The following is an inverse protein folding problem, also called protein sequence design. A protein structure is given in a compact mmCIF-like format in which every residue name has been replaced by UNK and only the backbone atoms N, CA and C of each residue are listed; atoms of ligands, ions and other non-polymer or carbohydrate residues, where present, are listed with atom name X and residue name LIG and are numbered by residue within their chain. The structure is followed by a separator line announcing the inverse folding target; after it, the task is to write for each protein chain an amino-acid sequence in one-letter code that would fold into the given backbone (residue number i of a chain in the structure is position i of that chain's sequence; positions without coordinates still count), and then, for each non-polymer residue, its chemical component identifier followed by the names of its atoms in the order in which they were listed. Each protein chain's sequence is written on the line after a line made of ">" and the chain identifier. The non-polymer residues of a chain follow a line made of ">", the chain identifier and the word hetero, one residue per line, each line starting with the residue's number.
data_IF_183972818444
#
_entry.id   IF_183972818444
#
_cell.length_a   1.000
_cell.length_b   1.000
_cell.length_c   1.000
_cell.angle_alpha   90.00
_cell.angle_beta   90.00
_cell.angle_gamma   90.00
#
_symmetry.space_group_name_H-M   'P 1'
#
loop_
_entity.id
_entity.type
_entity.pdbx_description
1 polymer ?
#
# COMPACT_ATOMS: atom_id res chain seq x y z
N UNK A 1 10.15 14.66 -51.18
CA UNK A 1 9.18 15.00 -49.72
C UNK A 1 8.89 13.99 -48.93
N UNK A 2 7.89 13.00 -49.61
CA UNK A 2 6.97 11.99 -49.44
C UNK A 2 8.10 11.05 -48.45
N UNK A 3 9.09 10.51 -48.38
CA UNK A 3 10.04 9.81 -47.79
C UNK A 3 10.39 9.99 -46.84
N UNK A 4 10.74 11.12 -46.17
CA UNK A 4 10.96 11.75 -45.28
C UNK A 4 9.93 11.78 -43.87
N UNK A 5 8.38 12.27 -44.50
CA UNK A 5 7.37 12.03 -43.76
C UNK A 5 7.33 10.58 -43.08
N UNK A 6 6.93 9.58 -44.24
CA UNK A 6 7.29 7.81 -43.87
C UNK A 6 8.27 7.32 -42.46
N UNK A 7 9.13 7.95 -42.86
CA UNK A 7 10.26 7.86 -41.57
C UNK A 7 9.58 8.18 -40.35
N UNK A 8 9.23 9.29 -40.36
CA UNK A 8 9.29 9.99 -39.58
C UNK A 8 8.12 9.46 -38.08
N UNK A 9 6.92 8.41 -38.85
CA UNK A 9 6.08 8.12 -38.83
C UNK A 9 6.28 6.79 -38.40
N UNK A 10 7.18 5.90 -39.07
CA UNK A 10 7.68 5.08 -38.29
C UNK A 10 8.28 5.17 -36.68
N UNK A 11 9.01 6.26 -36.75
CA UNK A 11 9.81 6.37 -35.39
C UNK A 11 8.51 6.35 -34.11
N UNK A 12 7.49 7.07 -34.56
CA UNK A 12 6.24 7.50 -33.26
C UNK A 12 5.69 6.38 -33.20
N UNK A 13 5.52 5.19 -34.12
CA UNK A 13 4.76 4.05 -34.17
C UNK A 13 5.46 3.03 -32.82
N UNK A 14 6.74 3.15 -32.72
CA UNK A 14 7.55 2.08 -32.06
C UNK A 14 7.80 2.97 -30.28
N UNK A 15 7.15 4.10 -30.00
CA UNK A 15 7.15 4.52 -28.71
C UNK A 15 5.30 4.58 -27.77
N UNK A 16 5.18 3.93 -28.40
CA UNK A 16 3.48 3.52 -28.07
C UNK A 16 4.12 2.51 -26.61
N UNK A 17 4.71 3.38 -25.94
CA UNK A 17 4.60 2.20 -24.11
C UNK A 17 3.85 1.35 -24.10
N UNK A 18 4.24 0.11 -23.61
CA UNK A 18 3.59 -0.48 -22.81
C UNK A 18 2.74 -0.30 -21.66
N UNK A 19 1.40 -0.14 -21.87
CA UNK A 19 0.55 0.67 -21.38
C UNK A 19 0.67 -0.54 -19.72
N UNK A 20 1.96 -0.81 -18.98
CA UNK A 20 1.46 -1.28 -17.63
C UNK A 20 0.99 -0.74 -16.94
N UNK A 21 -0.26 -1.40 -16.69
CA UNK A 21 -1.53 -1.24 -15.76
C UNK A 21 0.02 -1.61 -14.34
N UNK A 22 -0.52 -1.23 -12.89
CA UNK A 22 0.40 -1.50 -12.28
C UNK A 22 0.61 -3.23 -11.83
N UNK A 23 1.51 -3.63 -12.18
CA UNK A 23 1.89 -5.11 -12.13
C UNK A 23 1.52 -5.69 -10.48
N UNK A 24 1.14 -7.02 -10.34
CA UNK A 24 1.19 -7.66 -9.63
C UNK A 24 1.95 -7.92 -8.74
N UNK A 25 3.31 -7.89 -9.09
CA UNK A 25 4.67 -7.11 -8.28
C UNK A 25 4.40 -5.75 -7.76
N UNK A 26 3.94 -4.78 -8.26
CA UNK A 26 3.76 -3.58 -7.91
C UNK A 26 3.31 -3.21 -6.05
N UNK A 27 1.93 -4.14 -6.88
CA UNK A 27 0.88 -4.74 -5.25
C UNK A 27 1.65 -5.59 -4.22
N UNK A 28 2.70 -6.80 -4.74
CA UNK A 28 2.60 -7.44 -3.53
C UNK A 28 4.04 -6.45 -2.59
N UNK A 29 5.13 -6.01 -3.61
CA UNK A 29 5.43 -4.91 -3.02
C UNK A 29 5.26 -3.60 -2.22
N UNK A 30 4.44 -3.12 -2.63
CA UNK A 30 3.39 -2.11 -1.48
C UNK A 30 2.81 -3.01 -0.97
N UNK A 31 2.07 -3.66 -0.66
CA UNK A 31 1.81 -4.24 -0.28
C UNK A 31 2.47 -4.79 1.41
N UNK A 32 3.70 -5.46 0.68
CA UNK A 32 4.74 -5.99 2.24
C UNK A 32 5.25 -4.97 2.66
N UNK A 33 5.67 -3.74 2.08
CA UNK A 33 5.87 -2.42 2.24
C UNK A 33 5.04 -2.07 3.55
N UNK A 34 3.73 -2.20 3.53
CA UNK A 34 2.87 -1.65 4.27
C UNK A 34 2.95 -2.27 5.84
N UNK A 35 2.70 -3.24 5.28
CA UNK A 35 2.52 -4.49 6.44
C UNK A 35 3.81 -4.41 7.36
N UNK A 36 4.90 -4.69 6.77
CA UNK A 36 6.22 -4.71 7.39
C UNK A 36 6.41 -3.17 8.20
N UNK A 37 6.02 -2.20 7.72
CA UNK A 37 6.05 -0.86 8.77
C UNK A 37 4.75 -0.50 9.62
N UNK A 38 3.76 -1.56 9.37
CA UNK A 38 2.77 -1.46 10.19
C UNK A 38 3.08 -2.11 11.54
N UNK A 39 3.64 -3.20 10.87
CA UNK A 39 3.94 -4.61 12.17
C UNK A 39 5.19 -3.54 13.10
N UNK A 40 6.34 -3.02 11.99
CA UNK A 40 7.23 -3.02 13.08
C UNK A 40 6.75 -1.56 13.75
N UNK A 41 6.45 -0.34 13.65
CA UNK A 41 5.79 0.40 14.29
C UNK A 41 4.73 0.79 15.66
N UNK A 42 3.95 -0.86 15.20
CA UNK A 42 3.10 -1.26 16.55
C UNK A 42 3.39 -1.22 17.40
N UNK A 43 4.77 -2.02 17.92
CA UNK A 43 5.32 -2.71 18.44
C UNK A 43 4.08 -3.64 19.82
N UNK A 44 3.21 -4.46 18.97
CA UNK A 44 2.94 -5.60 19.28
C UNK A 44 3.57 -6.83 19.55
N UNK A 45 3.48 -7.44 20.27
CA UNK A 45 3.79 -8.99 19.99
C UNK A 45 3.36 -9.60 19.90
N UNK A 46 3.89 -10.34 18.55
CA UNK A 46 3.27 -10.93 17.56
C UNK A 46 1.70 -10.57 17.12
N UNK A 47 1.58 -9.71 16.30
CA UNK A 47 0.64 -9.03 15.80
C UNK A 47 0.11 -9.85 14.42
N UNK A 48 -1.43 -10.00 14.15
CA UNK A 48 -1.43 -10.30 13.10
C UNK A 48 -1.98 -9.11 11.97
N UNK A 49 -1.94 -9.28 11.26
CA UNK A 49 -1.93 -8.18 10.18
C UNK A 49 -3.61 -8.31 8.77
N UNK A 50 -4.17 -7.99 9.03
CA UNK A 50 -5.13 -8.17 7.74
C UNK A 50 -4.76 -7.94 6.60
N UNK A 51 -5.55 -8.11 5.18
CA UNK A 51 -5.30 -7.77 4.26
C UNK A 51 -5.48 -6.13 3.83
N UNK A 52 -4.22 -5.68 2.88
CA UNK A 52 -4.86 -4.18 3.04
C UNK A 52 -6.01 -3.36 2.36
N UNK A 53 -6.60 -2.93 3.00
CA UNK A 53 -7.60 -1.99 3.00
C UNK A 53 -7.24 -1.27 1.77
N UNK A 54 -7.45 -0.79 0.67
CA UNK A 54 -6.67 0.02 -0.67
C UNK A 54 -8.03 1.05 -0.76
N UNK A 55 -7.88 2.27 -1.07
CA UNK A 55 -8.69 2.82 -0.94
C UNK A 55 -8.28 3.69 -2.49
N UNK A 56 -9.17 4.54 -2.98
CA UNK A 56 -8.60 5.40 -4.45
C UNK A 56 -7.69 6.14 -4.20
N UNK A 57 -6.63 6.58 -5.17
CA UNK A 57 -5.30 6.73 -5.36
C UNK A 57 -5.65 8.23 -4.59
N UNK A 58 -6.94 8.88 -4.63
CA UNK A 58 -7.05 10.76 -4.02
C UNK A 58 -6.93 10.79 -2.85
N UNK A 59 -7.01 9.21 -2.61
CA UNK A 59 -6.67 8.99 -0.64
C UNK A 59 -5.18 8.75 -0.08
N UNK A 60 -4.42 8.83 -1.22
CA UNK A 60 -2.96 8.24 -1.34
C UNK A 60 -2.78 7.46 -0.18
N UNK A 61 -3.72 6.63 0.35
CA UNK A 61 -2.89 6.03 1.69
C UNK A 61 -3.43 4.05 1.40
N UNK A 62 -3.03 3.55 2.26
CA UNK A 62 -3.61 2.05 2.68
C UNK A 62 -3.71 1.99 4.52
N UNK A 63 -4.94 1.16 4.33
CA UNK A 63 -5.02 0.68 5.61
C UNK A 63 -4.69 -0.61 5.93
N UNK A 64 -4.15 -0.84 7.03
CA UNK A 64 -4.28 -2.15 7.36
C UNK A 64 -4.51 -2.27 9.13
N UNK A 65 -5.27 -3.51 9.41
CA UNK A 65 -5.69 -3.79 10.78
C UNK A 65 -5.05 -4.48 11.53
N UNK A 66 -4.45 -4.35 12.48
CA UNK A 66 -3.42 -5.07 13.44
C UNK A 66 -4.63 -5.87 15.01
N UNK A 67 -3.96 -7.07 14.69
CA UNK A 67 -4.54 -7.38 16.36
C UNK A 67 -3.70 -8.35 17.08
N UNK A 68 -3.45 -8.00 17.92
CA UNK A 68 -2.45 -8.52 18.87
C UNK A 68 -2.25 -7.69 20.62
N UNK A 69 -1.38 -7.96 21.50
CA UNK A 69 -1.11 -7.53 22.47
C UNK A 69 -0.06 -6.90 22.54
N UNK A 70 -0.19 -5.60 23.32
CA UNK A 70 1.23 -4.51 23.44
C UNK A 70 1.78 -4.86 24.64
N UNK A 71 1.49 -6.04 25.64
CA UNK A 71 2.46 -6.27 26.64
C UNK A 71 1.55 -7.74 27.03
N UNK A 72 3.01 -8.98 27.08
CA UNK A 72 2.73 -9.43 27.74
C UNK A 72 1.42 -9.77 28.74
N UNK A 73 0.74 -10.66 28.45
CA UNK A 73 -0.28 -10.78 29.73
C UNK A 73 -1.95 -9.81 29.63
N UNK A 74 -1.77 -9.05 29.21
CA UNK A 74 -2.85 -8.30 28.72
C UNK A 74 -3.95 -8.90 27.74
N UNK A 75 -4.84 -8.14 27.72
CA UNK A 75 -6.06 -8.60 26.36
C UNK A 75 -5.15 -8.11 25.50
N UNK A 76 -5.34 -8.61 23.94
CA UNK A 76 -5.15 -8.10 22.55
C UNK A 76 -6.28 -6.68 22.37
N UNK A 77 -5.33 -6.18 21.43
CA UNK A 77 -5.93 -4.99 21.33
C UNK A 77 -6.12 -4.59 19.91
N UNK A 78 -6.90 -3.83 19.40
CA UNK A 78 -7.09 -3.62 18.20
C UNK A 78 -6.40 -2.30 17.28
N UNK A 79 -5.29 -2.16 16.41
CA UNK A 79 -4.98 -1.31 15.55
C UNK A 79 -5.24 -0.84 14.04
N UNK A 80 -5.48 0.29 13.96
CA UNK A 80 -5.34 0.95 12.60
C UNK A 80 -4.44 1.39 12.07
N UNK A 81 -3.40 1.37 11.05
CA UNK A 81 -2.44 1.57 10.49
C UNK A 81 -3.13 2.29 9.23
N UNK A 82 -2.80 3.41 8.97
CA UNK A 82 -3.06 4.01 7.78
C UNK A 82 -0.81 4.63 7.20
N UNK A 83 -1.08 3.55 5.98
CA UNK A 83 0.51 4.09 5.34
C UNK A 83 0.19 4.68 4.44
N UNK A 84 1.08 5.99 4.49
CA UNK A 84 0.72 6.72 3.17
C UNK A 84 2.32 6.47 2.08
N UNK A 85 1.33 6.02 0.89
CA UNK A 85 2.08 5.82 -0.43
C UNK A 85 2.95 6.83 -1.01
N UNK A 86 3.09 7.90 -0.65
CA UNK A 86 3.88 8.82 -1.14
C UNK A 86 5.36 9.37 -0.12
N UNK A 87 5.01 9.20 1.09
CA UNK A 87 5.83 9.62 1.97
C UNK A 87 6.37 8.19 2.73
N UNK A 88 5.89 7.03 2.87
CA UNK A 88 5.84 5.59 3.13
C UNK A 88 6.28 5.62 4.29
N UNK A 89 5.42 6.86 5.23
CA UNK A 89 5.15 6.76 6.58
C UNK A 89 4.17 6.05 7.04
N UNK A 90 4.26 5.71 8.44
CA UNK A 90 2.84 4.87 9.18
C UNK A 90 2.01 5.66 9.69
N UNK A 91 0.55 5.64 9.93
CA UNK A 91 0.21 6.47 11.38
C UNK A 91 -1.12 5.14 12.11
N UNK A 92 -0.55 4.81 13.52
CA UNK A 92 -1.28 3.93 14.16
C UNK A 92 -1.71 4.35 15.44
N UNK A 93 -3.55 4.00 15.34
CA UNK A 93 -4.15 4.23 16.64
C UNK A 93 -5.28 3.26 17.04
N UNK A 94 -5.22 3.23 17.86
CA UNK A 94 -6.08 1.96 18.57
C UNK A 94 -7.37 2.39 17.82
N UNK A 95 -8.22 1.15 17.29
CA UNK A 95 -9.63 0.92 16.79
C UNK A 95 -10.71 0.48 17.99
N UNK A 96 -11.52 1.36 18.47
CA UNK A 96 -12.47 0.85 19.80
C UNK A 96 -13.97 0.49 19.52
N UNK A 97 -14.67 -0.34 19.81
CA UNK A 97 -16.00 -0.36 19.02
C UNK A 97 -16.72 0.29 20.56
N UNK A 98 -17.93 1.22 19.86
CA UNK A 98 -18.51 2.22 20.72
C UNK A 98 -19.79 1.18 21.58
N UNK A 99 -19.77 0.28 21.53
CA UNK A 99 -20.92 -0.58 21.99
C UNK A 99 -20.73 -1.67 22.59
N UNK A 100 -19.48 -2.34 22.70
CA UNK A 100 -19.30 -3.43 23.91
C UNK A 100 -18.73 -3.25 25.15
#
# INVERSE_FOLDING_TARGET
>A
MQKKIAIALTIILTTSGLAHASSEGAWNALSAKANGTCIGQSRMISPEASAPVVFDDSVGKIAIMLRGTITKGKSPVNLVCLYDKKSGKASIEEFRWLGR
#
